data_IF_181332995394
#
_entry.id   IF_181332995394
#
_cell.length_a   1.000
_cell.length_b   1.000
_cell.length_c   1.000
_cell.angle_alpha   90.00
_cell.angle_beta   90.00
_cell.angle_gamma   90.00
#
_symmetry.space_group_name_H-M   'P 1'
#
loop_
_entity.id
_entity.type
_entity.pdbx_description
1 polymer ?
#
# COMPACT_ATOMS: atom_id res chain seq x y z
N UNK A 1 -6.51 2.96 29.01
CA UNK A 1 -6.79 2.50 27.57
C UNK A 1 -5.02 2.21 27.29
N UNK A 2 -4.88 0.90 27.12
CA UNK A 2 -3.60 0.25 26.76
C UNK A 2 -3.41 -0.50 25.33
N UNK A 3 -3.10 0.57 24.62
CA UNK A 3 -2.58 -0.33 23.31
C UNK A 3 -1.28 -0.09 22.62
N UNK A 4 -0.43 -0.62 21.58
CA UNK A 4 0.90 -0.88 21.48
C UNK A 4 0.82 0.83 20.00
N UNK A 5 1.96 0.89 20.05
CA UNK A 5 2.21 2.60 19.17
C UNK A 5 1.93 1.69 17.77
N UNK A 6 2.21 0.00 17.26
CA UNK A 6 1.90 -0.44 16.03
C UNK A 6 -0.09 -0.42 15.55
N UNK A 7 -0.95 -0.46 16.88
CA UNK A 7 -2.27 -0.37 16.65
C UNK A 7 -2.18 1.37 16.73
N UNK A 8 -1.73 1.69 17.43
CA UNK A 8 -2.53 3.84 17.10
C UNK A 8 -1.72 3.88 15.71
N UNK A 9 -0.58 3.74 15.25
CA UNK A 9 -0.29 4.01 14.03
C UNK A 9 -1.57 3.45 12.99
N UNK A 10 -1.66 2.15 12.94
CA UNK A 10 -2.90 1.24 11.83
C UNK A 10 -3.94 2.50 12.13
N UNK A 11 -4.55 2.56 13.56
CA UNK A 11 -5.56 3.52 13.59
C UNK A 11 -5.75 4.59 12.82
N UNK A 12 -4.33 5.72 12.89
CA UNK A 12 -4.00 6.72 12.28
C UNK A 12 -3.86 6.80 10.84
N UNK A 13 -3.43 5.43 10.00
CA UNK A 13 -3.55 5.02 8.72
C UNK A 13 -4.92 5.22 8.07
N UNK A 14 -5.78 4.21 8.77
CA UNK A 14 -6.75 3.86 8.71
C UNK A 14 -8.04 4.96 8.38
N UNK A 15 -7.79 5.70 9.42
CA UNK A 15 -8.73 6.93 9.12
C UNK A 15 -8.15 8.20 8.16
N UNK A 16 -6.68 7.88 7.65
CA UNK A 16 -6.58 8.67 5.73
C UNK A 16 -7.59 8.34 4.83
N UNK A 17 -7.84 7.10 4.89
CA UNK A 17 -8.89 6.57 4.21
C UNK A 17 -10.07 6.79 4.16
N UNK A 18 -10.89 7.34 3.20
CA UNK A 18 -12.56 7.76 3.17
C UNK A 18 -13.03 6.52 2.05
N UNK A 19 -14.58 6.82 2.45
CA UNK A 19 -15.13 6.03 2.44
C UNK A 19 -15.34 5.68 0.94
N UNK A 20 -15.35 5.07 0.26
CA UNK A 20 -15.51 5.16 -1.56
C UNK A 20 -14.44 5.35 -2.25
N UNK A 21 -12.95 5.47 -1.61
CA UNK A 21 -11.89 5.65 -2.00
C UNK A 21 -11.22 4.54 -2.49
N UNK A 22 -10.37 4.46 -3.48
CA UNK A 22 -9.87 3.50 -4.22
C UNK A 22 -8.41 3.81 -3.63
N UNK A 23 -7.78 2.57 -2.64
CA UNK A 23 -6.54 2.79 -2.15
C UNK A 23 -5.59 2.33 -2.41
N UNK A 24 -4.26 2.51 -2.49
CA UNK A 24 -3.49 1.72 -2.82
C UNK A 24 -2.74 0.78 -2.04
N UNK A 25 -3.23 -0.48 -1.79
CA UNK A 25 -2.71 -0.92 -0.33
C UNK A 25 -1.28 -1.72 -0.56
N UNK A 26 -0.35 -1.18 0.77
CA UNK A 26 0.96 -1.84 0.56
C UNK A 26 1.28 -2.42 1.55
N UNK A 27 2.14 -3.77 1.96
CA UNK A 27 2.14 -4.99 3.31
C UNK A 27 2.39 -4.25 4.60
N UNK A 28 1.72 -5.47 5.21
CA UNK A 28 2.15 -5.09 6.87
C UNK A 28 0.90 -4.59 7.13
N UNK A 29 1.52 -3.30 8.02
CA UNK A 29 0.65 -2.24 8.68
C UNK A 29 -0.35 -1.31 7.59
N UNK A 30 0.16 -0.98 5.93
CA UNK A 30 -0.94 -0.87 5.49
C UNK A 30 -2.30 -1.28 5.50
N UNK A 31 -2.12 -2.59 4.96
CA UNK A 31 -2.67 -3.93 4.79
C UNK A 31 -4.15 -3.94 6.05
N UNK A 32 -3.43 -3.94 7.40
CA UNK A 32 -3.98 -3.45 8.56
C UNK A 32 -5.02 -2.49 8.61
N UNK A 33 -4.88 -1.13 7.90
CA UNK A 33 -5.36 -0.02 8.05
C UNK A 33 -6.18 -0.26 6.77
N UNK A 34 -6.00 -0.37 5.72
CA UNK A 34 -6.81 -0.95 4.82
C UNK A 34 -8.36 -1.58 5.70
N UNK A 35 -7.66 -3.33 6.19
CA UNK A 35 -9.21 -3.80 6.56
C UNK A 35 -9.59 -3.05 7.80
N UNK A 36 -9.37 -2.51 8.74
CA UNK A 36 -9.83 -1.73 9.59
C UNK A 36 -10.73 -0.46 9.07
N UNK A 37 -10.10 0.41 8.49
CA UNK A 37 -10.71 0.98 7.87
C UNK A 37 -12.21 0.51 7.03
N UNK A 38 -11.68 -0.39 6.45
CA UNK A 38 -13.14 -1.08 5.38
C UNK A 38 -14.04 -2.18 6.35
N UNK A 39 -13.78 -2.19 7.91
CA UNK A 39 -14.51 -3.12 8.51
C UNK A 39 -15.40 -2.19 9.59
N UNK A 40 -14.97 -0.26 9.60
CA UNK A 40 -15.51 0.39 10.12
C UNK A 40 -16.10 1.89 9.76
N UNK A 41 -15.68 2.66 9.14
CA UNK A 41 -15.72 3.60 8.93
C UNK A 41 -15.93 3.86 7.11
N UNK A 42 -15.13 2.98 6.83
CA UNK A 42 -15.03 3.35 4.80
C UNK A 42 -15.25 1.79 4.37
N UNK A 43 -16.42 1.40 4.54
CA UNK A 43 -17.04 0.24 4.21
C UNK A 43 -17.24 0.15 2.31
N UNK A 44 -16.71 0.65 1.52
CA UNK A 44 -17.41 1.15 0.35
C UNK A 44 -15.79 1.57 -0.60
N UNK A 45 -14.76 1.67 0.31
CA UNK A 45 -13.27 1.62 -0.11
C UNK A 45 -12.83 0.29 -0.69
N UNK A 46 -12.32 0.80 -1.66
CA UNK A 46 -11.12 -0.51 -2.49
C UNK A 46 -9.70 -0.57 -2.75
N UNK A 47 -9.18 -1.73 -2.07
CA UNK A 47 -7.78 -1.85 -2.10
C UNK A 47 -7.36 -2.38 -3.63
N UNK A 48 -6.28 -1.77 -3.91
CA UNK A 48 -5.81 -2.54 -4.78
C UNK A 48 -4.24 -2.49 -4.70
N UNK A 49 -3.93 -3.31 -5.49
CA UNK A 49 -2.55 -4.18 -4.74
C UNK A 49 -1.36 -4.42 -6.26
N UNK A 50 0.01 -4.40 -6.01
CA UNK A 50 0.35 -3.88 -7.28
C UNK A 50 0.74 -4.78 -8.46
N UNK A 51 0.51 -6.53 -7.68
CA UNK A 51 0.45 -7.13 -8.27
C UNK A 51 -1.20 -7.42 -9.25
N UNK A 52 -1.90 -6.38 -9.51
CA UNK A 52 -3.44 -6.27 -10.55
C UNK A 52 -3.85 -7.14 -9.78
N UNK A 53 -4.58 -6.46 -8.56
CA UNK A 53 -5.47 -7.33 -7.76
C UNK A 53 -6.39 -6.25 -6.93
N UNK A 54 -7.76 -6.23 -7.30
CA UNK A 54 -8.63 -5.50 -6.58
C UNK A 54 -9.79 -6.16 -5.47
N UNK A 55 -9.77 -5.48 -4.33
CA UNK A 55 -10.57 -6.47 -3.87
C UNK A 55 -11.23 -5.48 -2.95
N UNK A 56 -12.59 -6.17 -2.93
CA UNK A 56 -13.92 -4.88 -1.71
C UNK A 56 -13.70 -5.40 -0.63
N UNK A 57 -13.01 -6.43 -0.09
CA UNK A 57 -12.91 -7.30 1.08
C UNK A 57 -11.40 -7.20 1.48
N UNK A 58 -10.45 -7.47 2.88
CA UNK A 58 -9.71 -7.75 2.90
C UNK A 58 -9.52 -9.26 2.82
N UNK A 59 -8.22 -10.06 2.74
CA UNK A 59 -8.39 -11.42 2.47
C UNK A 59 -8.33 -12.36 3.90
N UNK A 60 -8.77 -13.29 3.58
CA UNK A 60 -9.46 -13.91 5.35
C UNK A 60 -8.12 -14.34 5.40
N UNK A 61 -6.79 -14.74 4.76
CA UNK A 61 -5.88 -15.47 5.38
C UNK A 61 -4.59 -14.53 5.44
N UNK A 62 -3.61 -14.66 6.31
CA UNK A 62 -2.25 -14.20 6.06
C UNK A 62 -1.91 -14.13 4.17
N UNK A 63 -1.25 -13.00 4.10
CA UNK A 63 -0.88 -12.80 2.99
C UNK A 63 1.12 -12.62 3.35
N UNK A 64 1.77 -13.13 3.03
CA UNK A 64 3.13 -12.94 2.98
C UNK A 64 3.59 -12.49 2.00
N UNK A 65 2.62 -12.35 0.44
CA UNK A 65 3.39 -11.48 -0.67
C UNK A 65 2.45 -11.09 -0.95
N UNK A 66 2.03 -9.93 -1.75
CA UNK A 66 1.21 -9.60 -2.42
C UNK A 66 0.24 -10.11 -3.49
N UNK A 67 1.15 -11.28 -4.01
CA UNK A 67 0.71 -12.25 -5.05
C UNK A 67 0.11 -13.62 -4.47
N UNK A 68 0.08 -13.82 -2.96
CA UNK A 68 -0.69 -15.03 -2.42
C UNK A 68 -1.73 -15.27 -3.07
N UNK A 69 -1.97 -16.61 -3.03
CA UNK A 69 -3.31 -17.14 -2.77
C UNK A 69 -4.52 -16.37 -2.67
N UNK A 70 -4.37 -16.65 -1.07
CA UNK A 70 -5.60 -15.49 -0.45
C UNK A 70 -5.94 -14.21 -1.03
N UNK A 71 -4.95 -13.50 -1.52
CA UNK A 71 -5.67 -12.04 -1.96
C UNK A 71 -5.69 -12.13 -3.21
N UNK A 72 -5.82 -13.32 -4.43
CA UNK A 72 -6.21 -13.66 -5.34
C UNK A 72 -8.12 -14.76 -5.18
N UNK A 73 -8.18 -15.20 -4.25
CA UNK A 73 -9.13 -15.85 -4.14
C UNK A 73 -10.18 -14.82 -3.43
N UNK A 74 -11.45 -14.87 -4.12
CA UNK A 74 -12.53 -13.69 -4.10
C UNK A 74 -12.16 -12.29 -4.15
N UNK A 75 -11.08 -12.16 -4.91
CA UNK A 75 -11.21 -10.85 -5.37
C UNK A 75 -11.86 -10.43 -6.37
N UNK A 76 -12.32 -8.74 -6.53
CA UNK A 76 -13.36 -8.32 -7.69
C UNK A 76 -12.62 -8.75 -9.15
N UNK A 77 -11.19 -8.44 -9.09
CA UNK A 77 -10.68 -9.52 -10.10
C UNK A 77 -9.07 -9.30 -9.57
N UNK A 78 -8.58 -9.74 -10.97
CA UNK A 78 -6.92 -10.21 -10.95
C UNK A 78 -6.46 -9.86 -12.23
N UNK A 79 -5.74 -8.99 -12.54
CA UNK A 79 -5.05 -9.18 -14.02
C UNK A 79 -3.25 -8.87 -14.01
N UNK A 80 -2.73 -7.56 -13.85
CA UNK A 80 -1.47 -7.86 -14.40
C UNK A 80 -1.26 -5.82 -13.39
N UNK A 81 0.44 -5.97 -12.77
CA UNK A 81 0.39 -4.42 -12.74
C UNK A 81 0.00 -3.65 -13.81
N UNK A 82 0.30 -3.55 -15.01
CA UNK A 82 0.22 -2.32 -16.32
C UNK A 82 -1.02 -1.88 -16.11
N UNK A 83 -2.25 -2.85 -15.43
CA UNK A 83 -3.31 -1.95 -15.43
C UNK A 83 -3.80 -0.80 -14.27
N UNK A 84 -3.22 -1.83 -13.05
CA UNK A 84 -3.54 -0.94 -11.45
C UNK A 84 -2.20 0.35 -11.76
N UNK A 85 -1.10 0.39 -12.63
CA UNK A 85 -0.51 1.52 -12.81
C UNK A 85 -1.15 2.76 -13.70
N UNK A 86 -2.11 1.62 -14.80
CA UNK A 86 -3.24 2.81 -15.73
C UNK A 86 -4.18 3.10 -15.26
N UNK A 87 -4.46 2.93 -13.92
CA UNK A 87 -5.50 3.38 -12.93
C UNK A 87 -5.02 4.28 -12.17
N UNK A 88 -3.65 4.12 -11.60
CA UNK A 88 -2.67 5.58 -11.13
C UNK A 88 -2.62 6.70 -11.62
N UNK A 89 -2.63 6.30 -12.86
CA UNK A 89 -1.70 7.33 -14.05
C UNK A 89 -2.92 7.54 -14.18
N UNK A 90 -4.51 7.43 -14.36
CA UNK A 90 -5.98 7.63 -15.00
C UNK A 90 -6.53 8.90 -13.99
N UNK A 91 -5.93 8.88 -11.98
CA UNK A 91 -6.18 9.39 -11.33
C UNK A 91 -7.67 8.91 -10.61
N UNK A 92 -7.15 7.48 -10.75
CA UNK A 92 -8.37 6.55 -10.03
C UNK A 92 -7.86 6.16 -9.18
N UNK A 93 -7.23 6.47 -8.29
CA UNK A 93 -6.43 5.82 -7.00
C UNK A 93 -6.35 7.38 -6.57
N UNK A 94 -6.79 7.41 -5.37
CA UNK A 94 -7.04 8.59 -4.40
C UNK A 94 -5.51 8.47 -2.93
N UNK A 95 -5.34 7.51 -2.61
CA UNK A 95 -4.12 7.50 -1.55
C UNK A 95 -3.29 6.13 -2.09
N UNK A 96 -2.23 5.91 -1.25
CA UNK A 96 -1.21 5.42 -1.11
C UNK A 96 -0.45 4.97 0.09
N UNK A 97 -0.07 3.73 0.66
CA UNK A 97 1.07 3.76 1.64
C UNK A 97 2.05 3.68 0.89
N UNK A 98 3.24 4.29 1.30
CA UNK A 98 4.63 4.05 0.97
C UNK A 98 5.88 4.01 2.20
N UNK A 99 6.59 3.26 2.45
CA UNK A 99 7.46 3.27 3.15
C UNK A 99 8.99 3.71 2.92
N UNK A 100 10.09 4.12 3.44
CA UNK A 100 11.49 3.93 3.11
C UNK A 100 12.65 3.79 4.70
N UNK A 101 13.36 3.66 3.83
CA UNK A 101 14.48 3.54 5.23
C UNK A 101 15.06 5.41 5.43
N UNK A 102 14.98 5.91 4.56
CA UNK A 102 15.28 7.10 4.67
C UNK A 102 13.89 8.48 4.25
N UNK A 103 13.78 9.46 5.12
CA UNK A 103 12.98 10.90 4.18
C UNK A 103 13.34 11.94 4.67
N UNK A 104 12.94 12.94 3.91
CA UNK A 104 14.01 14.21 3.77
C UNK A 104 12.42 15.13 4.89
N UNK A 105 12.73 16.30 4.90
CA UNK A 105 11.70 17.44 4.98
C UNK A 105 10.78 17.78 4.22
N UNK A 106 11.17 17.24 2.93
CA UNK A 106 9.97 17.35 1.52
C UNK A 106 9.26 16.62 1.05
N UNK A 107 9.59 15.03 1.86
CA UNK A 107 8.71 13.84 1.54
C UNK A 107 9.55 13.18 0.64
N UNK A 108 10.90 13.35 -0.08
CA UNK A 108 11.13 12.64 -0.40
C UNK A 108 12.12 11.29 0.15
N UNK A 109 11.97 9.88 -0.39
CA UNK A 109 11.74 8.83 0.03
C UNK A 109 13.08 7.87 -0.16
N UNK A 110 13.99 7.37 -0.03
CA UNK A 110 15.04 6.62 0.26
C UNK A 110 14.46 5.11 0.33
N UNK A 111 14.66 4.48 -0.33
CA UNK A 111 13.82 2.51 -0.44
C UNK A 111 14.74 1.71 -1.06
N UNK A 112 16.25 2.37 -1.64
CA UNK A 112 17.29 1.88 -3.11
C UNK A 112 18.92 1.68 -2.47
N UNK A 113 19.23 2.22 -1.59
CA UNK A 113 21.01 2.49 -1.40
C UNK A 113 21.07 3.68 -0.45
N UNK A 114 21.90 3.61 0.91
CA UNK A 114 22.37 3.77 1.39
C UNK A 114 23.74 3.81 1.45
N UNK A 115 24.47 5.30 0.82
CA UNK A 115 25.54 5.94 0.31
C UNK A 115 25.80 5.64 -0.45
N UNK A 116 26.85 5.94 -1.12
CA UNK A 116 27.32 6.28 -2.88
C UNK A 116 26.40 5.11 -3.46
N UNK A 117 25.72 5.68 -4.77
CA UNK A 117 24.78 4.70 -5.28
C UNK A 117 25.72 3.83 -6.28
N UNK A 118 26.39 3.87 -6.69
CA UNK A 118 27.37 3.01 -7.94
C UNK A 118 28.24 1.84 -6.91
N UNK A 119 28.44 2.13 -5.29
CA UNK A 119 28.88 1.29 -4.43
C UNK A 119 28.30 1.95 -3.20
N UNK A 120 26.90 1.06 -2.88
CA UNK A 120 26.42 1.44 -1.88
C UNK A 120 27.51 1.06 -0.34
N UNK A 121 26.79 1.24 0.55
CA UNK A 121 27.04 0.77 1.59
C UNK A 121 25.92 -0.06 2.38
N UNK A 122 24.77 0.17 1.96
CA UNK A 122 23.85 -0.76 1.95
C UNK A 122 22.77 -0.75 0.88
N UNK A 123 22.47 -1.99 0.52
CA UNK A 123 22.02 -2.34 -0.42
C UNK A 123 20.60 -1.99 -0.07
N UNK A 124 19.55 -1.84 -0.35
CA UNK A 124 17.76 -1.97 0.10
C UNK A 124 17.53 -2.45 -1.00
N UNK A 125 16.16 -3.04 -1.10
CA UNK A 125 15.33 -3.72 -1.82
C UNK A 125 14.85 -3.06 -3.23
N UNK A 126 14.82 -1.96 -3.09
CA UNK A 126 14.70 -0.85 -4.44
C UNK A 126 13.31 -0.10 -4.38
N UNK A 127 12.77 0.27 -5.41
CA UNK A 127 11.55 1.37 -5.82
C UNK A 127 10.65 0.59 -5.68
N UNK A 128 10.42 -0.59 -6.14
CA UNK A 128 9.09 -1.41 -6.29
C UNK A 128 8.15 -0.39 -7.50
N UNK A 129 6.85 -0.29 -6.53
CA UNK A 129 5.95 0.61 -6.79
C UNK A 129 6.15 1.67 -6.51
N UNK A 130 6.92 2.06 -5.35
CA UNK A 130 6.68 3.32 -4.62
C UNK A 130 6.89 4.53 -5.51
N UNK A 131 7.76 4.51 -5.91
CA UNK A 131 7.84 5.86 -7.48
C UNK A 131 6.58 6.17 -7.95
N UNK A 132 5.83 5.36 -8.25
CA UNK A 132 4.60 5.52 -9.20
C UNK A 132 3.56 5.77 -8.23
N UNK A 133 3.43 5.56 -7.07
CA UNK A 133 2.47 5.97 -6.30
C UNK A 133 2.88 7.23 -5.66
N UNK A 134 4.04 7.54 -5.18
CA UNK A 134 4.72 9.14 -4.90
C UNK A 134 4.28 9.98 -6.31
N UNK A 135 4.36 9.68 -7.37
CA UNK A 135 4.18 10.41 -8.67
C UNK A 135 2.59 10.41 -9.18
N UNK A 136 1.99 9.52 -8.56
CA UNK A 136 0.69 9.60 -9.58
C UNK A 136 -0.53 9.37 -8.79
N UNK A 137 -0.23 9.47 -7.39
CA UNK A 137 -1.62 9.46 -6.24
C UNK A 137 -1.81 10.32 -5.39
#
# INVERSE_FOLDING_TARGET
>A
MDYTPQELMVVCAARQIQDGEHVFVGMRLPLLAFALAKRTHAPRCLGLFEAGIMRDEPAAELLYTMGDAPNITGALWATGTVKMIGLMAAGDVQLGFIGGAEIDRYGNLNTTAIGNWQKPAVRLPGSGGAADIASLS
#
